data_IF_977592512380
#
_entry.id   IF_977592512380
#
_cell.length_a   1.000
_cell.length_b   1.000
_cell.length_c   1.000
_cell.angle_alpha   90.00
_cell.angle_beta   90.00
_cell.angle_gamma   90.00
#
_symmetry.space_group_name_H-M   'P 1'
#
loop_
_entity.id
_entity.type
_entity.pdbx_description
1 polymer ?
#
# COMPACT_ATOMS: atom_id res chain seq x y z
N UNK A 1 -11.13 5.21 -37.32
CA UNK A 1 -10.58 5.49 -36.04
C UNK A 1 -10.67 5.05 -34.91
N UNK A 2 -9.54 4.29 -34.61
CA UNK A 2 -9.24 2.86 -33.68
C UNK A 2 -9.80 3.21 -32.46
N UNK A 3 -10.77 2.72 -31.58
CA UNK A 3 -11.11 2.92 -30.14
C UNK A 3 -9.88 2.38 -29.28
N UNK A 4 -9.63 3.95 -28.69
CA UNK A 4 -8.51 3.88 -27.71
C UNK A 4 -9.05 3.17 -26.34
N UNK A 5 -8.37 1.99 -26.09
CA UNK A 5 -8.64 1.04 -24.87
C UNK A 5 -8.64 1.56 -23.76
N UNK A 6 -9.87 1.67 -23.31
CA UNK A 6 -10.21 2.60 -22.06
C UNK A 6 -9.27 2.25 -21.01
N UNK A 7 -7.87 2.46 -20.49
CA UNK A 7 -6.84 2.15 -19.65
C UNK A 7 -6.15 3.41 -18.89
N UNK A 8 -7.05 4.08 -19.20
CA UNK A 8 -5.93 6.15 -19.08
C UNK A 8 -6.99 6.24 -17.93
N UNK A 9 -7.91 5.84 -17.38
CA UNK A 9 -8.87 5.51 -15.91
C UNK A 9 -8.44 5.04 -14.63
N UNK A 10 -7.00 3.94 -15.26
CA UNK A 10 -6.36 3.42 -13.55
C UNK A 10 -5.08 4.13 -13.83
N UNK A 11 -4.47 4.77 -14.88
CA UNK A 11 -3.27 6.05 -14.06
C UNK A 11 -4.49 6.76 -13.63
N UNK A 12 -5.28 7.67 -14.05
CA UNK A 12 -6.20 8.90 -13.10
C UNK A 12 -6.07 8.15 -11.69
N UNK A 13 -6.71 7.09 -11.90
CA UNK A 13 -7.28 6.47 -10.61
C UNK A 13 -5.83 6.29 -9.14
N UNK A 14 -4.72 6.11 -9.73
CA UNK A 14 -3.34 6.45 -8.96
C UNK A 14 -2.76 7.68 -8.79
N UNK A 15 -3.02 8.17 -9.59
CA UNK A 15 -2.88 9.38 -9.68
C UNK A 15 -3.44 10.21 -8.30
N UNK A 16 -4.72 10.19 -8.82
CA UNK A 16 -6.22 10.48 -7.30
C UNK A 16 -5.11 10.19 -6.39
N UNK A 17 -5.05 9.03 -6.25
CA UNK A 17 -4.75 8.01 -4.65
C UNK A 17 -3.31 8.35 -4.46
N UNK A 18 -2.64 9.37 -4.85
CA UNK A 18 -1.21 9.84 -4.78
C UNK A 18 -1.53 11.14 -4.03
N UNK A 19 -2.46 12.07 -4.78
CA UNK A 19 -3.22 13.39 -4.32
C UNK A 19 -3.43 13.37 -3.37
N UNK A 20 -4.57 12.70 -3.00
CA UNK A 20 -5.26 12.21 -1.35
C UNK A 20 -3.90 11.98 -0.57
N UNK A 21 -3.11 10.98 -0.68
CA UNK A 21 -1.90 10.65 0.21
C UNK A 21 -1.04 12.15 0.46
N UNK A 22 -0.85 12.83 -0.42
CA UNK A 22 -0.27 14.31 0.02
C UNK A 22 -1.01 15.15 0.52
N UNK A 23 -2.31 15.63 0.31
CA UNK A 23 -3.16 16.06 0.91
C UNK A 23 -3.30 15.60 2.39
N UNK A 24 -3.62 14.39 2.69
CA UNK A 24 -3.83 13.91 4.05
C UNK A 24 -2.31 14.09 4.31
N UNK A 25 -0.98 13.78 4.36
CA UNK A 25 0.31 14.67 4.57
C UNK A 25 0.64 15.69 4.85
N UNK A 26 -0.28 16.69 4.10
CA UNK A 26 -0.18 18.30 4.63
C UNK A 26 -0.96 18.36 5.65
N UNK A 27 -1.89 17.53 5.89
CA UNK A 27 -2.88 18.39 6.85
C UNK A 27 -2.46 17.94 8.15
N UNK A 28 -1.50 16.93 8.37
CA UNK A 28 -0.78 16.38 9.73
C UNK A 28 0.20 17.94 10.32
N UNK A 29 -0.30 17.99 11.16
CA UNK A 29 0.52 19.42 11.90
C UNK A 29 1.56 18.87 12.41
N UNK A 30 3.00 20.25 11.88
CA UNK A 30 4.14 19.76 11.89
C UNK A 30 4.40 20.34 13.67
N UNK A 31 5.27 19.50 14.28
CA UNK A 31 6.13 20.09 15.41
C UNK A 31 6.73 21.16 15.11
N UNK A 32 6.48 22.44 15.49
CA UNK A 32 6.93 23.47 15.22
C UNK A 32 6.86 24.27 14.01
N UNK A 33 6.01 24.02 13.30
CA UNK A 33 6.00 24.90 12.51
C UNK A 33 6.77 24.81 10.98
N UNK A 34 7.61 24.34 11.40
CA UNK A 34 8.78 23.85 10.12
C UNK A 34 8.71 22.70 9.49
N UNK A 35 8.77 22.49 8.17
CA UNK A 35 9.12 21.37 7.53
C UNK A 35 10.22 20.67 7.62
N UNK A 36 10.06 19.63 8.85
CA UNK A 36 11.62 18.69 8.89
C UNK A 36 11.86 18.15 7.32
N UNK A 37 13.13 17.93 7.19
CA UNK A 37 13.51 17.62 6.00
C UNK A 37 13.39 16.07 5.57
N UNK A 38 12.44 15.33 6.09
CA UNK A 38 12.04 13.99 5.96
C UNK A 38 10.74 14.55 5.53
N UNK A 39 10.42 15.20 6.19
CA UNK A 39 8.71 15.60 5.58
C UNK A 39 8.76 16.35 3.62
N UNK A 40 9.94 17.54 3.79
CA UNK A 40 9.98 17.38 2.60
C UNK A 40 10.69 16.39 1.43
N UNK A 41 11.20 15.14 1.84
CA UNK A 41 11.28 14.23 1.00
C UNK A 41 10.39 13.13 0.84
N UNK A 42 9.29 13.21 1.78
CA UNK A 42 7.94 12.97 1.59
C UNK A 42 7.27 12.99 0.70
N UNK A 43 7.14 14.60 0.74
CA UNK A 43 6.19 15.52 -0.35
C UNK A 43 6.74 15.16 -1.62
N UNK A 44 8.18 15.34 -1.77
CA UNK A 44 8.97 15.34 -2.82
C UNK A 44 8.67 14.03 -3.62
N UNK A 45 8.94 12.90 -2.96
CA UNK A 45 8.63 11.83 -3.52
C UNK A 45 6.75 11.29 -3.93
N UNK A 46 6.31 11.67 -3.21
CA UNK A 46 4.72 11.65 -3.36
C UNK A 46 4.38 12.50 -4.78
N UNK A 47 4.92 14.01 -4.90
CA UNK A 47 4.56 14.44 -5.97
C UNK A 47 5.23 13.59 -6.78
N UNK A 48 6.63 13.40 -6.90
CA UNK A 48 7.10 12.80 -8.09
C UNK A 48 6.47 11.19 -8.52
N UNK A 49 5.77 10.80 -7.92
CA UNK A 49 5.05 9.68 -8.11
C UNK A 49 3.38 10.02 -8.64
N UNK A 50 2.96 10.66 -7.87
CA UNK A 50 1.42 11.18 -8.35
C UNK A 50 1.36 12.13 -9.59
N UNK A 51 2.37 12.46 -10.17
CA UNK A 51 3.09 13.44 -11.34
C UNK A 51 2.91 12.77 -12.25
N UNK A 52 3.88 11.41 -11.99
CA UNK A 52 4.82 10.80 -13.07
C UNK A 52 3.08 9.51 -13.77
N UNK A 53 1.89 9.60 -12.76
CA UNK A 53 0.90 8.62 -13.07
C UNK A 53 0.03 9.66 -13.78
N UNK A 54 0.01 10.80 -13.22
CA UNK A 54 -1.06 11.74 -14.13
C UNK A 54 0.03 12.32 -15.30
N UNK A 55 1.26 12.23 -15.57
CA UNK A 55 1.47 12.58 -17.26
C UNK A 55 0.98 10.66 -17.86
N UNK A 56 1.17 9.46 -17.59
CA UNK A 56 0.60 8.60 -17.87
C UNK A 56 -0.93 8.86 -18.18
N UNK A 57 -1.35 9.05 -17.49
CA UNK A 57 -2.98 9.59 -17.61
C UNK A 57 -3.52 10.12 -18.63
N UNK A 58 -2.49 11.25 -18.65
CA UNK A 58 -2.75 11.98 -19.89
C UNK A 58 -1.98 11.78 -21.41
N UNK A 59 -1.05 10.67 -21.42
CA UNK A 59 -0.39 10.56 -22.35
C UNK A 59 -0.47 8.94 -21.79
N UNK A 60 -1.11 8.00 -22.61
CA UNK A 60 -0.98 6.31 -22.05
C UNK A 60 0.32 6.31 -22.90
N UNK A 61 0.76 4.74 -22.38
CA UNK A 61 1.74 4.76 -23.39
C UNK A 61 1.29 3.52 -25.08
N UNK A 62 1.81 3.83 -26.00
CA UNK A 62 1.19 3.76 -27.23
C UNK A 62 1.20 2.24 -27.27
N UNK A 63 1.98 1.46 -26.15
CA UNK A 63 2.31 0.37 -26.79
C UNK A 63 1.46 -0.63 -25.26
N UNK A 64 0.62 -1.02 -25.13
CA UNK A 64 0.16 -1.73 -24.17
C UNK A 64 0.09 -3.26 -23.97
N UNK A 65 0.81 -3.50 -24.79
CA UNK A 65 1.25 -5.41 -25.23
C UNK A 65 3.04 -4.79 -24.44
N UNK A 66 3.34 -4.23 -24.72
CA UNK A 66 4.99 -3.97 -24.08
C UNK A 66 5.03 -3.88 -22.81
N UNK A 67 3.97 -2.97 -22.54
CA UNK A 67 3.62 -3.03 -21.22
C UNK A 67 3.58 -4.67 -20.21
N UNK A 68 2.66 -5.21 -20.85
CA UNK A 68 2.49 -6.88 -20.32
C UNK A 68 3.44 -7.76 -20.36
N UNK A 69 4.89 -7.33 -20.55
CA UNK A 69 6.01 -8.35 -20.46
C UNK A 69 6.04 -8.81 -19.06
N UNK A 70 6.24 -9.93 -19.25
CA UNK A 70 6.59 -10.67 -17.97
C UNK A 70 7.63 -10.33 -16.57
N UNK A 71 8.49 -9.52 -17.11
CA UNK A 71 9.36 -8.45 -16.39
C UNK A 71 9.06 -7.53 -15.29
N UNK A 72 7.64 -6.93 -15.61
CA UNK A 72 7.11 -6.00 -15.34
C UNK A 72 6.13 -6.65 -14.40
N UNK A 73 5.46 -7.93 -14.46
CA UNK A 73 4.68 -8.27 -13.15
C UNK A 73 5.51 -8.67 -12.49
N UNK A 74 6.02 -9.76 -12.67
CA UNK A 74 7.11 -10.36 -11.81
C UNK A 74 7.70 -9.57 -10.85
N UNK A 75 8.36 -8.46 -11.68
CA UNK A 75 8.26 -6.96 -10.97
C UNK A 75 8.06 -6.17 -9.59
N UNK A 76 6.65 -6.02 -10.50
CA UNK A 76 5.87 -5.31 -9.49
C UNK A 76 5.29 -6.18 -8.44
N UNK A 77 5.43 -8.10 -8.40
CA UNK A 77 5.13 -8.57 -7.30
C UNK A 77 6.19 -8.58 -6.37
N UNK A 78 7.17 -8.58 -6.70
CA UNK A 78 8.86 -8.83 -6.12
C UNK A 78 8.92 -7.35 -5.57
N UNK A 79 8.60 -6.46 -6.23
CA UNK A 79 8.64 -4.98 -4.99
C UNK A 79 7.79 -5.13 -4.18
N UNK A 80 6.56 -5.66 -4.55
CA UNK A 80 5.37 -5.77 -2.98
C UNK A 80 5.99 -6.48 -2.13
N UNK A 81 6.53 -7.39 -2.48
CA UNK A 81 7.31 -8.45 -1.28
C UNK A 81 8.48 -8.16 -0.64
N UNK A 82 9.31 -7.01 -1.42
CA UNK A 82 10.35 -6.20 -0.59
C UNK A 82 9.96 -5.26 0.01
N UNK A 83 9.08 -4.69 -0.02
CA UNK A 83 8.80 -3.44 0.00
C UNK A 83 7.83 -3.77 1.84
N UNK A 84 6.81 -4.94 1.19
CA UNK A 84 6.51 -5.57 2.98
C UNK A 84 7.50 -6.20 3.77
N UNK A 85 8.55 -7.06 3.31
CA UNK A 85 9.53 -7.59 4.12
C UNK A 85 10.12 -6.21 4.48
N UNK A 86 10.48 -5.14 3.91
CA UNK A 86 11.34 -3.76 4.64
C UNK A 86 10.46 -3.44 5.46
N UNK A 87 8.96 -3.17 5.94
CA UNK A 87 8.14 -2.28 6.39
C UNK A 87 8.07 -3.81 7.91
N UNK A 88 8.02 -4.75 7.43
CA UNK A 88 8.28 -6.16 8.49
C UNK A 88 9.17 -5.82 9.44
N UNK A 89 10.66 -6.01 8.51
CA UNK A 89 12.38 -5.67 9.29
C UNK A 89 12.36 -4.47 9.87
N UNK A 90 11.31 -3.44 9.52
CA UNK A 90 11.84 -1.95 10.37
C UNK A 90 10.53 -1.73 11.47
N UNK A 91 9.77 -2.67 11.79
CA UNK A 91 9.43 -3.10 13.04
C UNK A 91 9.60 -4.14 14.05
N UNK A 92 10.22 -5.30 13.60
CA UNK A 92 10.58 -6.02 14.11
C UNK A 92 12.16 -6.53 14.52
N UNK A 93 13.00 -5.78 13.55
CA UNK A 93 14.61 -6.30 13.70
C UNK A 93 15.16 -5.85 15.05
N UNK A 94 15.09 -4.51 14.92
CA UNK A 94 15.37 -3.78 16.07
C UNK A 94 14.75 -2.49 17.02
N UNK A 95 13.19 -2.61 17.35
CA UNK A 95 12.65 -1.60 18.02
C UNK A 95 12.97 -0.42 18.26
N UNK A 96 14.09 -0.38 19.13
CA UNK A 96 14.46 0.49 19.89
C UNK A 96 15.40 1.84 18.69
N UNK A 97 16.08 0.95 17.54
CA UNK A 97 16.50 2.44 17.12
C UNK A 97 15.37 2.23 15.69
N UNK A 98 14.50 1.76 14.88
CA UNK A 98 13.92 1.67 14.07
C UNK A 98 12.27 2.21 14.41
N UNK A 99 12.23 2.40 15.65
CA UNK A 99 10.24 2.42 15.67
C UNK A 99 10.32 4.15 15.01
N UNK A 100 10.90 5.04 15.22
CA UNK A 100 11.17 6.67 14.47
C UNK A 100 11.32 6.32 13.23
N UNK A 101 11.63 5.49 12.44
CA UNK A 101 12.10 5.20 11.13
C UNK A 101 10.75 4.69 10.53
N UNK A 102 10.20 3.60 11.15
CA UNK A 102 8.86 3.24 10.55
C UNK A 102 7.73 3.87 10.45
N UNK A 103 7.73 5.09 11.95
CA UNK A 103 6.62 5.73 11.90
C UNK A 103 6.52 6.78 11.01
N UNK A 104 7.58 7.21 10.54
CA UNK A 104 7.85 8.16 9.46
C UNK A 104 7.63 7.42 7.77
N UNK A 105 8.28 6.16 7.47
CA UNK A 105 8.30 5.74 6.52
C UNK A 105 7.08 5.05 6.47
N UNK A 106 6.68 4.29 7.17
CA UNK A 106 5.23 3.50 6.96
C UNK A 106 4.30 4.06 5.90
N UNK A 107 3.83 5.29 5.73
CA UNK A 107 2.83 5.67 5.54
C UNK A 107 3.18 5.55 3.81
N UNK A 108 4.54 5.70 3.94
CA UNK A 108 4.82 5.49 2.22
C UNK A 108 5.01 4.21 1.94
N UNK A 109 5.55 3.54 2.66
CA UNK A 109 5.79 2.15 2.52
C UNK A 109 4.25 1.08 2.43
N UNK A 110 3.75 1.74 2.74
CA UNK A 110 2.18 1.04 2.50
C UNK A 110 1.15 1.28 1.08
N UNK A 111 1.47 2.81 1.07
CA UNK A 111 1.12 3.24 -0.28
C UNK A 111 1.89 3.13 -1.52
N UNK A 112 3.32 2.78 -1.61
CA UNK A 112 3.84 1.99 -2.31
C UNK A 112 3.85 0.19 -2.60
N UNK A 113 3.40 -0.36 -1.45
CA UNK A 113 2.61 -1.55 -1.86
C UNK A 113 1.42 -1.41 -2.20
N UNK A 114 0.80 -0.90 -1.63
CA UNK A 114 -0.48 -1.17 -2.62
C UNK A 114 -0.20 -0.52 -4.11
N UNK A 115 0.26 0.63 -4.53
CA UNK A 115 0.70 0.66 -5.87
C UNK A 115 1.11 -0.58 -6.77
N UNK A 116 1.93 -1.14 -5.96
CA UNK A 116 2.72 -2.15 -6.47
C UNK A 116 1.83 -3.40 -6.50
N UNK A 117 0.97 -3.51 -5.93
CA UNK A 117 -0.15 -4.87 -6.46
C UNK A 117 -1.19 -4.31 -6.99
N UNK A 118 -1.76 -3.35 -6.66
CA UNK A 118 -2.50 -2.63 -8.28
C UNK A 118 -2.16 -2.83 -9.43
N UNK A 119 -0.47 -1.83 -9.69
CA UNK A 119 -0.10 -2.47 -11.01
C UNK A 119 0.14 -3.87 -11.21
N UNK A 120 0.19 -4.32 -10.72
CA UNK A 120 0.87 -6.34 -10.74
C UNK A 120 -0.77 -6.97 -10.97
N UNK A 121 -1.71 -6.50 -10.50
CA UNK A 121 -3.16 -6.83 -10.93
C UNK A 121 -3.63 -6.35 -12.16
N UNK A 122 -3.07 -5.32 -12.76
CA UNK A 122 -3.82 -4.69 -13.82
C UNK A 122 -2.45 -5.08 -15.13
N UNK A 123 -1.37 -5.41 -14.68
CA UNK A 123 -0.53 -5.83 -16.00
C UNK A 123 -0.94 -7.69 -16.18
N UNK A 124 -0.94 -8.48 -14.89
CA UNK A 124 -2.04 -8.93 -15.20
C UNK A 124 -3.14 -9.41 -15.92
N UNK A 125 -3.98 -8.03 -16.01
CA UNK A 125 -5.24 -8.23 -16.06
C UNK A 125 -4.77 -7.87 -18.45
N UNK A 126 -3.75 -6.91 -18.54
CA UNK A 126 -3.46 -6.38 -19.79
C UNK A 126 -2.84 -7.75 -20.26
N UNK A 127 -2.04 -8.84 -19.60
CA UNK A 127 -1.31 -10.23 -20.16
C UNK A 127 -2.56 -10.87 -20.18
N UNK A 128 -3.63 -11.15 -19.70
CA UNK A 128 -4.16 -12.72 -19.76
C UNK A 128 -5.48 -12.08 -19.95
N UNK A 129 -6.30 -11.13 -20.10
CA UNK A 129 -7.44 -10.51 -20.30
C UNK A 129 -8.14 -11.02 -19.25
N UNK A 130 -9.75 -10.39 -19.42
CA UNK A 130 -11.03 -10.82 -18.32
C UNK A 130 -12.03 -11.66 -19.08
N UNK A 131 -11.52 -13.17 -18.75
CA UNK A 131 -12.46 -14.14 -19.02
C UNK A 131 -13.25 -15.11 -18.46
N UNK A 132 -14.72 -13.71 -17.92
CA UNK A 132 -15.61 -14.39 -17.12
C UNK A 132 -16.42 -15.74 -17.39
N UNK A 133 -16.33 -15.97 -18.48
CA UNK A 133 -16.65 -17.30 -18.74
C UNK A 133 -15.73 -18.48 -18.27
N UNK A 134 -14.87 -18.29 -18.07
CA UNK A 134 -14.00 -19.28 -17.24
C UNK A 134 -14.32 -19.00 -15.88
N UNK A 135 -14.91 -17.80 -14.64
CA UNK A 135 -15.26 -17.82 -13.72
C UNK A 135 -16.39 -18.28 -13.15
N UNK A 136 -17.61 -19.30 -14.18
CA UNK A 136 -18.66 -19.97 -13.72
C UNK A 136 -17.97 -21.11 -13.77
N UNK A 137 -17.13 -21.86 -14.42
CA UNK A 137 -16.14 -23.11 -14.43
C UNK A 137 -15.46 -23.45 -12.98
N UNK A 138 -15.08 -22.60 -12.18
CA UNK A 138 -14.22 -22.17 -10.95
C UNK A 138 -14.94 -21.38 -9.87
N UNK A 139 -16.48 -21.56 -10.56
CA UNK A 139 -17.23 -20.73 -8.89
C UNK A 139 -16.90 -21.30 -7.60
N UNK A 140 -16.93 -22.78 -7.43
CA UNK A 140 -16.61 -23.71 -6.03
C UNK A 140 -15.76 -23.10 -5.29
N UNK A 141 -14.63 -22.87 -6.18
CA UNK A 141 -13.53 -22.52 -5.57
C UNK A 141 -13.15 -20.93 -5.24
N UNK A 142 -13.54 -20.22 -5.84
CA UNK A 142 -14.16 -18.93 -5.36
C UNK A 142 -14.65 -18.64 -4.63
N UNK A 143 -16.16 -19.74 -4.51
CA UNK A 143 -17.09 -19.73 -3.00
C UNK A 143 -15.96 -20.33 -1.80
N UNK A 144 -15.34 -21.18 -2.03
CA UNK A 144 -14.66 -21.53 -0.81
C UNK A 144 -13.71 -20.51 -0.39
N UNK A 145 -13.06 -20.04 -1.35
CA UNK A 145 -11.72 -19.22 -0.70
C UNK A 145 -13.02 -17.80 -0.31
N UNK A 146 -14.14 -17.29 -0.74
CA UNK A 146 -14.60 -16.12 -0.21
C UNK A 146 -15.46 -16.83 1.24
N UNK A 147 -15.76 -17.69 1.22
CA UNK A 147 -16.25 -18.32 2.86
C UNK A 147 -14.95 -18.86 4.05
N UNK A 148 -13.90 -19.02 3.32
CA UNK A 148 -13.08 -18.50 4.48
C UNK A 148 -12.22 -17.73 4.35
N UNK A 149 -12.34 -16.84 3.51
CA UNK A 149 -11.83 -15.05 3.67
C UNK A 149 -13.03 -14.38 4.63
N UNK A 150 -14.48 -14.81 4.30
CA UNK A 150 -15.43 -14.18 5.39
C UNK A 150 -15.11 -14.69 7.02
N UNK A 151 -15.43 -16.02 6.75
CA UNK A 151 -15.00 -16.69 8.17
C UNK A 151 -13.37 -15.51 9.20
N UNK A 152 -12.41 -15.91 8.87
CA UNK A 152 -10.89 -15.16 9.16
C UNK A 152 -11.56 -13.81 9.19
N UNK A 153 -12.36 -13.05 8.33
CA UNK A 153 -12.68 -11.49 9.01
C UNK A 153 -13.49 -11.42 9.82
N UNK A 154 -14.48 -12.88 9.81
CA UNK A 154 -15.47 -12.31 11.40
C UNK A 154 -14.66 -12.77 12.53
N UNK A 155 -13.37 -13.39 12.56
CA UNK A 155 -12.60 -14.16 13.02
C UNK A 155 -12.13 -12.85 13.69
N UNK A 156 -11.67 -11.64 13.10
CA UNK A 156 -10.79 -10.63 13.49
C UNK A 156 -11.87 -9.80 14.09
N UNK A 157 -12.82 -9.32 13.38
CA UNK A 157 -13.84 -9.00 13.47
C UNK A 157 -14.35 -8.83 15.41
N UNK A 158 -14.59 -9.81 15.55
CA UNK A 158 -14.71 -10.42 16.76
C UNK A 158 -13.67 -10.15 17.80
N UNK A 159 -12.40 -10.78 17.41
CA UNK A 159 -11.25 -10.54 18.20
C UNK A 159 -11.27 -8.65 18.06
N UNK A 160 -11.52 -7.58 17.43
CA UNK A 160 -11.37 -6.50 17.45
C UNK A 160 -12.67 -6.11 18.54
N UNK A 161 -13.34 -6.63 18.67
CA UNK A 161 -14.51 -6.00 19.05
C UNK A 161 -14.80 -6.53 20.84
N UNK A 162 -14.54 -7.84 20.46
CA UNK A 162 -14.44 -8.32 22.18
C UNK A 162 -13.34 -7.88 22.94
N UNK A 163 -11.88 -7.97 22.45
CA UNK A 163 -10.62 -7.74 22.79
C UNK A 163 -10.10 -8.67 23.39
N UNK A 164 -10.81 -10.12 23.19
CA UNK A 164 -10.14 -11.62 23.76
C UNK A 164 -9.34 -11.88 22.82
N UNK A 165 -8.19 -12.02 23.82
CA UNK A 165 -6.72 -12.70 23.54
C UNK A 165 -6.07 -11.99 23.16
N UNK A 166 -6.29 -10.07 23.13
CA UNK A 166 -5.43 -8.82 22.99
C UNK A 166 -4.91 -8.79 24.59
N UNK A 167 -3.86 -9.69 24.85
CA UNK A 167 -3.39 -9.22 26.72
C UNK A 167 -2.84 -7.38 26.49
N UNK A 168 -3.18 -7.06 27.44
CA UNK A 168 -3.32 -5.68 27.79
C UNK A 168 -1.89 -5.45 28.30
N UNK A 169 -1.06 -4.56 27.36
CA UNK A 169 0.55 -4.56 27.39
C UNK A 169 0.08 -3.29 28.11
N UNK A 170 0.77 -3.19 29.56
CA UNK A 170 0.05 -1.80 30.63
C UNK A 170 2.01 -1.15 30.45
N UNK A 171 3.36 -1.37 29.98
CA UNK A 171 3.95 -1.09 29.27
C UNK A 171 4.08 -0.12 28.36
N UNK A 172 3.27 -0.11 26.85
CA UNK A 172 3.87 0.00 25.82
C UNK A 172 2.10 0.63 25.19
N UNK A 173 1.54 1.22 26.17
CA UNK A 173 0.01 1.62 25.63
C UNK A 173 -0.51 2.85 25.95
N UNK A 174 0.88 3.42 26.92
CA UNK A 174 0.86 4.97 27.69
C UNK A 174 1.31 5.90 27.06
N UNK A 175 0.88 6.94 26.03
CA UNK A 175 0.61 7.80 25.42
C UNK A 175 1.73 8.08 24.85
N UNK A 176 1.71 9.36 23.99
CA UNK A 176 2.66 10.09 22.78
C UNK A 176 3.38 10.88 23.68
N UNK A 177 4.33 11.24 24.12
CA UNK A 177 4.98 12.40 24.94
C UNK A 177 6.15 11.71 25.95
N UNK A 178 6.09 10.72 26.60
CA UNK A 178 6.53 9.98 27.33
C UNK A 178 8.29 9.60 26.98
N UNK A 179 9.37 10.46 27.84
CA UNK A 179 10.93 9.33 27.24
C UNK A 179 10.94 8.16 28.55
N UNK A 180 11.14 7.48 27.27
CA UNK A 180 11.83 5.96 28.54
C UNK A 180 12.67 6.44 29.11
N UNK A 181 12.22 6.68 30.44
CA UNK A 181 13.27 6.92 31.51
C UNK A 181 14.10 4.99 31.74
N UNK A 182 15.56 5.29 31.73
CA UNK A 182 16.39 4.23 31.62
C UNK A 182 16.35 2.63 33.14
N UNK A 183 15.39 2.68 33.66
CA UNK A 183 15.00 1.89 34.97
C UNK A 183 13.18 1.78 34.96
N UNK A 184 13.24 0.74 33.80
CA UNK A 184 12.42 -0.07 33.49
C UNK A 184 12.26 -1.45 33.90
N UNK A 185 13.01 -1.36 35.17
CA UNK A 185 12.75 -2.49 35.73
C UNK A 185 12.92 -1.50 36.84
#
# INVERSE_FOLDING_TARGET
MGERKPYSWLFYAYAIEGWFALVWLLLIPSEGGQITPARFALIGALLLLSGSWSYLGYRPPKDPDGLARPLFIYGSAALSLTLGLVLFLLRYLNPDRLLPVYERLSPLLWYSILLAIQSFIFLLFLRKGYHPSRLTRVKPVYGSAAISLAILLGLFAFISITRLGITFDPAYWGEPGVPVLGWQF
#
